data_IF_542302067933
#
_entry.id   IF_542302067933
#
_cell.length_a   1.000
_cell.length_b   1.000
_cell.length_c   1.000
_cell.angle_alpha   90.00
_cell.angle_beta   90.00
_cell.angle_gamma   90.00
#
_symmetry.space_group_name_H-M   'P 1'
#
loop_
_entity.id
_entity.type
_entity.pdbx_description
1 polymer ?
#
# COMPACT_ATOMS: atom_id res chain seq x y z
N UNK A 1 25.26 -0.44 3.60
CA UNK A 1 24.50 0.36 2.54
C UNK A 1 22.70 -0.06 2.79
N UNK A 2 22.19 1.63 3.12
CA UNK A 2 20.61 1.28 3.71
C UNK A 2 20.39 1.77 2.24
N UNK A 3 19.76 1.32 1.45
CA UNK A 3 18.64 2.02 0.68
C UNK A 3 17.73 2.80 0.99
N UNK A 4 17.25 3.76 0.55
CA UNK A 4 15.80 3.78 1.69
C UNK A 4 14.56 3.28 0.70
N UNK A 5 14.83 2.11 1.42
CA UNK A 5 13.73 0.86 1.45
C UNK A 5 12.35 1.73 1.96
N UNK A 6 11.48 2.23 0.94
CA UNK A 6 9.92 2.76 1.26
C UNK A 6 9.52 1.56 1.92
N UNK A 7 9.43 1.76 3.46
CA UNK A 7 8.89 0.61 4.37
C UNK A 7 7.30 0.45 4.02
N UNK A 8 7.06 -0.72 4.17
CA UNK A 8 5.96 -1.28 3.26
C UNK A 8 4.51 -1.30 4.04
N UNK A 9 3.71 -0.24 4.23
CA UNK A 9 2.75 0.31 5.01
C UNK A 9 1.66 -0.91 5.78
N UNK A 10 2.33 -2.19 5.12
CA UNK A 10 1.62 -3.22 5.70
C UNK A 10 1.84 -3.38 7.32
N UNK A 11 0.11 -3.59 7.90
CA UNK A 11 0.46 -3.68 10.20
C UNK A 11 0.43 -5.07 10.34
N UNK A 12 0.40 -6.21 9.01
CA UNK A 12 0.18 -7.31 9.61
C UNK A 12 -1.21 -7.52 9.38
N UNK A 13 -2.52 -7.29 8.74
CA UNK A 13 -3.24 -7.49 8.92
C UNK A 13 -3.80 -7.60 7.22
N UNK A 14 -4.36 -8.46 6.79
CA UNK A 14 -4.53 -9.39 5.75
C UNK A 14 -5.80 -9.18 5.56
N UNK A 15 -6.82 -8.25 5.80
CA UNK A 15 -8.51 -8.40 5.16
C UNK A 15 -8.83 -7.38 4.37
N UNK A 16 -9.21 -7.69 3.31
CA UNK A 16 -9.99 -6.73 2.57
C UNK A 16 -11.42 -6.23 2.70
N UNK A 17 -11.39 -5.47 2.67
CA UNK A 17 -13.14 -4.68 2.27
C UNK A 17 -13.30 -5.16 0.91
N UNK A 18 -14.16 -6.17 1.04
CA UNK A 18 -15.30 -6.49 -0.35
C UNK A 18 -16.06 -5.27 -1.00
N UNK A 19 -16.42 -4.31 -0.20
CA UNK A 19 -17.12 -3.27 -0.64
C UNK A 19 -16.28 -2.06 -1.57
N UNK A 20 -15.02 -2.05 -1.35
CA UNK A 20 -13.69 -1.18 -1.87
C UNK A 20 -13.12 -1.60 -2.34
N UNK A 21 -12.35 -3.10 -2.17
CA UNK A 21 -11.73 -4.09 -2.81
C UNK A 21 -10.30 -3.80 -2.30
N UNK A 22 -9.82 -2.88 -1.14
CA UNK A 22 -9.47 -2.02 -0.15
C UNK A 22 -8.72 -3.14 0.86
N UNK A 23 -7.72 -3.30 1.22
CA UNK A 23 -7.11 -3.82 2.73
C UNK A 23 -7.51 -2.74 4.14
N UNK A 24 -8.38 -3.34 4.60
CA UNK A 24 -8.41 -2.61 5.80
C UNK A 24 -7.72 -1.77 6.63
N UNK A 25 -6.26 -3.19 6.61
CA UNK A 25 -5.04 -2.20 7.44
C UNK A 25 -4.21 -1.37 6.69
N UNK A 26 -3.85 -1.95 5.87
CA UNK A 26 -2.73 -1.12 4.93
C UNK A 26 -3.69 0.03 3.60
N UNK A 27 -4.99 0.01 3.76
CA UNK A 27 -5.47 0.52 2.61
C UNK A 27 -4.86 0.66 0.68
N UNK A 28 -4.48 -0.60 0.64
CA UNK A 28 -3.50 -1.10 -0.62
C UNK A 28 -4.68 -2.19 -1.31
N UNK A 29 -5.31 -1.90 -2.60
CA UNK A 29 -5.38 -2.80 -3.16
C UNK A 29 -4.57 -4.07 -3.33
N UNK A 30 -5.59 -5.15 -3.80
CA UNK A 30 -4.30 -6.91 -3.94
C UNK A 30 -3.66 -6.58 -5.27
N UNK A 31 -3.53 -5.70 -6.35
CA UNK A 31 -2.78 -5.35 -7.47
C UNK A 31 -1.93 -4.57 -6.71
N UNK A 32 -2.18 -3.31 -6.21
CA UNK A 32 -0.41 -2.69 -5.40
C UNK A 32 -0.03 -3.96 -4.56
N UNK A 33 -0.66 -4.92 -3.64
CA UNK A 33 0.05 -5.54 -3.06
C UNK A 33 1.47 -6.16 -4.15
N UNK A 34 0.51 -7.26 -4.62
CA UNK A 34 1.11 -8.35 -5.70
C UNK A 34 2.46 -7.13 -6.61
N UNK A 35 2.05 -6.24 -6.97
CA UNK A 35 3.35 -5.16 -7.41
C UNK A 35 4.56 -4.48 -6.55
N UNK A 36 3.84 -4.83 -5.72
CA UNK A 36 4.92 -3.88 -4.32
C UNK A 36 6.34 -4.21 -4.48
N UNK A 37 6.92 -5.92 -4.39
CA UNK A 37 7.82 -6.55 -4.57
C UNK A 37 9.13 -5.81 -6.18
N UNK A 38 7.93 -5.52 -6.91
CA UNK A 38 8.35 -5.11 -8.25
C UNK A 38 8.75 -3.68 -8.24
N UNK A 39 7.93 -2.78 -7.75
CA UNK A 39 7.87 -1.55 -7.74
C UNK A 39 9.19 -0.92 -7.22
N UNK A 40 9.85 0.16 -8.51
CA UNK A 40 10.47 1.11 -8.33
C UNK A 40 10.30 2.20 -7.13
N UNK A 41 11.03 2.74 -6.43
CA UNK A 41 11.12 3.96 -5.09
C UNK A 41 9.64 4.68 -5.45
N UNK A 42 9.38 5.38 -6.62
CA UNK A 42 9.09 6.35 -7.52
C UNK A 42 7.53 5.61 -7.06
N UNK A 43 6.94 4.37 -7.87
CA UNK A 43 5.98 3.79 -7.73
C UNK A 43 5.52 3.66 -6.04
N UNK A 44 6.61 2.80 -5.54
CA UNK A 44 6.23 2.86 -4.45
C UNK A 44 5.59 4.05 -3.48
N UNK A 45 6.60 5.33 -3.35
CA UNK A 45 6.26 6.58 -3.48
C UNK A 45 4.49 6.84 -3.72
N UNK A 46 4.43 6.77 -4.97
CA UNK A 46 2.63 7.19 -4.95
C UNK A 46 2.05 6.29 -4.52
N UNK A 47 2.27 5.15 -4.58
CA UNK A 47 1.25 3.78 -3.69
C UNK A 47 0.97 4.36 -2.71
N UNK A 48 2.30 5.05 -1.45
CA UNK A 48 1.80 5.32 -0.14
C UNK A 48 1.01 6.51 -0.56
N UNK A 49 1.20 7.76 -1.26
CA UNK A 49 0.81 8.49 -1.38
C UNK A 49 -0.74 8.51 -1.46
N UNK A 50 -1.22 7.51 -2.50
CA UNK A 50 -2.55 7.34 -2.99
C UNK A 50 -3.19 6.70 -1.49
N UNK A 51 -2.40 5.93 -0.57
CA UNK A 51 -3.05 5.05 0.71
C UNK A 51 -3.67 6.14 1.51
N UNK A 52 -2.31 7.19 1.26
CA UNK A 52 -2.72 8.56 2.35
C UNK A 52 -3.70 9.09 2.25
N UNK A 53 -3.92 9.66 1.17
CA UNK A 53 -5.06 10.03 0.68
C UNK A 53 -6.56 9.18 1.07
N UNK A 54 -6.60 7.69 0.50
CA UNK A 54 -7.30 7.06 0.78
C UNK A 54 -7.78 6.86 2.04
N UNK A 55 -6.59 6.99 3.01
CA UNK A 55 -7.11 6.60 4.66
C UNK A 55 -7.82 8.34 5.06
N UNK A 56 -7.46 9.27 4.96
CA UNK A 56 -7.49 10.56 4.40
C UNK A 56 -9.09 10.59 4.51
N UNK A 57 -9.89 10.02 3.27
CA UNK A 57 -10.97 9.70 2.59
C UNK A 57 -11.96 8.80 3.37
N UNK A 58 -11.53 8.18 3.88
CA UNK A 58 -12.69 7.23 4.51
C UNK A 58 -12.56 7.19 5.93
#
# INVERSE_FOLDING_TARGET
>A
MTEPEIASPCTGVCTIDAARRLCIGCARTLDEIAAWPEASIEQKQTIIAQITHRRLQA
#
